data_IF_058661032316
#
_entry.id   IF_058661032316
#
_cell.length_a   1.000
_cell.length_b   1.000
_cell.length_c   1.000
_cell.angle_alpha   90.00
_cell.angle_beta   90.00
_cell.angle_gamma   90.00
#
_symmetry.space_group_name_H-M   'P 1'
#
loop_
_entity.id
_entity.type
_entity.pdbx_description
1 polymer ?
#
# COMPACT_ATOMS: atom_id res chain seq x y z
N UNK A 1 51.28 -41.95 -48.01
CA UNK A 1 50.77 -41.40 -49.28
C UNK A 1 49.27 -41.70 -49.53
N UNK A 2 48.32 -40.99 -50.48
CA UNK A 2 47.04 -41.61 -50.63
C UNK A 2 46.75 -42.54 -51.50
N UNK A 3 45.80 -43.41 -51.67
CA UNK A 3 44.62 -42.54 -52.24
C UNK A 3 43.56 -43.19 -52.46
N UNK A 4 42.21 -42.49 -52.19
CA UNK A 4 40.41 -42.91 -52.92
C UNK A 4 40.00 -44.35 -52.49
N UNK A 5 38.89 -44.79 -51.75
CA UNK A 5 37.77 -45.36 -51.96
C UNK A 5 36.88 -44.52 -52.79
N UNK A 6 36.11 -45.18 -53.77
CA UNK A 6 34.96 -44.44 -54.67
C UNK A 6 34.28 -45.25 -54.69
N UNK A 7 32.57 -44.79 -53.69
CA UNK A 7 31.48 -45.17 -53.82
C UNK A 7 30.23 -44.46 -54.64
N UNK A 8 29.85 -45.16 -55.68
CA UNK A 8 28.52 -44.82 -56.69
C UNK A 8 27.63 -44.33 -56.21
N UNK A 9 26.73 -43.52 -55.94
CA UNK A 9 25.90 -43.73 -56.16
C UNK A 9 24.62 -43.81 -57.26
N UNK A 10 23.83 -44.42 -57.28
CA UNK A 10 23.11 -44.09 -58.57
C UNK A 10 21.78 -43.55 -58.30
N UNK A 11 21.38 -42.61 -59.51
CA UNK A 11 19.86 -42.07 -59.63
C UNK A 11 18.88 -43.31 -60.35
N UNK A 12 17.67 -42.84 -59.52
CA UNK A 12 16.62 -43.71 -60.12
C UNK A 12 15.16 -42.61 -59.92
N UNK A 13 14.93 -42.13 -60.86
CA UNK A 13 14.13 -41.53 -61.40
C UNK A 13 12.61 -42.03 -60.92
N UNK A 14 11.89 -41.85 -60.35
CA UNK A 14 11.06 -42.26 -59.55
C UNK A 14 9.61 -41.26 -59.78
N UNK A 15 8.88 -41.29 -60.86
CA UNK A 15 7.29 -40.87 -61.21
C UNK A 15 6.50 -40.05 -60.27
N UNK A 16 5.98 -39.21 -60.78
CA UNK A 16 5.20 -38.20 -59.91
C UNK A 16 3.65 -39.12 -59.87
N UNK A 17 3.43 -39.22 -58.14
CA UNK A 17 1.41 -39.20 -58.31
C UNK A 17 1.59 -39.00 -56.73
N UNK A 18 1.38 -37.66 -56.63
CA UNK A 18 0.22 -37.90 -55.12
C UNK A 18 -1.15 -37.46 -55.46
N UNK A 19 -2.12 -38.76 -54.68
CA UNK A 19 -3.63 -38.96 -54.61
C UNK A 19 -4.16 -37.48 -54.71
N UNK A 20 -5.16 -37.61 -54.78
CA UNK A 20 -5.85 -36.03 -54.58
C UNK A 20 -6.32 -35.73 -53.04
N UNK A 21 -6.15 -34.83 -52.67
CA UNK A 21 -6.76 -34.36 -50.98
C UNK A 21 -7.83 -33.40 -50.98
N UNK A 22 -9.19 -33.63 -50.69
CA UNK A 22 -9.83 -33.22 -50.72
C UNK A 22 -10.46 -31.50 -50.64
N UNK A 23 -10.62 -30.36 -51.06
CA UNK A 23 -10.93 -29.41 -50.53
C UNK A 23 -11.18 -28.92 -49.38
N UNK A 24 -9.78 -28.27 -48.71
CA UNK A 24 -10.53 -27.51 -47.50
C UNK A 24 -10.90 -26.44 -47.42
N UNK A 25 -12.46 -26.67 -46.58
CA UNK A 25 -12.96 -24.80 -46.63
C UNK A 25 -12.40 -24.24 -46.14
N UNK A 26 -12.53 -22.93 -46.73
CA UNK A 26 -11.82 -21.46 -45.98
C UNK A 26 -13.10 -20.87 -44.86
N UNK A 27 -11.95 -20.56 -43.83
CA UNK A 27 -12.47 -20.18 -43.02
C UNK A 27 -13.36 -18.90 -43.23
N UNK A 28 -14.73 -18.79 -42.34
CA UNK A 28 -15.26 -17.37 -42.86
C UNK A 28 -14.78 -16.28 -42.27
N UNK A 29 -14.84 -15.30 -42.94
CA UNK A 29 -14.14 -13.76 -43.40
C UNK A 29 -14.86 -13.50 -41.61
N UNK A 30 -14.21 -13.40 -40.98
CA UNK A 30 -14.40 -12.24 -39.58
C UNK A 30 -14.93 -10.63 -40.31
N UNK A 31 -15.79 -10.08 -39.75
CA UNK A 31 -16.21 -8.82 -39.92
C UNK A 31 -15.82 -7.78 -39.38
N UNK A 32 -15.48 -7.04 -39.26
CA UNK A 32 -14.55 -5.78 -38.42
C UNK A 32 -15.85 -5.55 -37.55
N UNK A 33 -15.65 -5.46 -36.26
CA UNK A 33 -16.45 -4.92 -35.06
C UNK A 33 -16.17 -3.66 -35.42
N UNK A 34 -16.71 -2.66 -35.42
CA UNK A 34 -16.55 -0.87 -35.42
C UNK A 34 -16.93 -1.04 -34.19
N UNK A 35 -15.81 0.07 -33.12
CA UNK A 35 -16.27 0.39 -31.69
C UNK A 35 -16.85 1.22 -31.79
N UNK A 36 -18.26 0.77 -30.62
CA UNK A 36 -19.65 1.78 -30.21
C UNK A 36 -19.24 2.82 -29.08
N UNK A 37 -18.72 3.80 -29.54
CA UNK A 37 -18.53 4.56 -29.19
C UNK A 37 -19.46 5.01 -27.34
N UNK A 38 -18.51 5.21 -26.48
CA UNK A 38 -19.01 4.67 -25.03
C UNK A 38 -20.21 6.26 -25.02
N UNK A 39 -21.26 6.20 -24.18
CA UNK A 39 -22.09 7.37 -24.24
C UNK A 39 -21.13 8.17 -22.73
N UNK A 40 -21.78 9.41 -22.56
CA UNK A 40 -20.91 10.06 -21.10
C UNK A 40 -21.94 9.64 -20.44
N UNK A 41 -21.14 9.33 -19.23
CA UNK A 41 -21.99 9.28 -17.86
C UNK A 41 -22.46 10.38 -17.26
N UNK A 42 -23.55 10.21 -16.63
CA UNK A 42 -24.26 11.41 -16.34
C UNK A 42 -23.50 12.10 -15.04
N UNK A 43 -23.92 13.36 -14.59
CA UNK A 43 -22.23 14.41 -14.23
C UNK A 43 -23.51 13.83 -12.56
N UNK A 44 -22.49 14.07 -11.63
CA UNK A 44 -23.08 13.93 -10.15
C UNK A 44 -23.89 15.13 -9.97
N UNK A 45 -24.81 15.25 -8.69
CA UNK A 45 -25.63 16.68 -8.13
C UNK A 45 -24.52 17.10 -7.01
N UNK A 46 -25.07 18.80 -7.44
CA UNK A 46 -24.35 19.55 -6.80
C UNK A 46 -25.15 19.27 -4.77
N UNK A 47 -23.45 19.69 -4.19
CA UNK A 47 -24.01 19.57 -2.66
C UNK A 47 -24.75 20.96 -2.19
N UNK A 48 -26.36 20.23 -1.55
CA UNK A 48 -27.12 21.46 -1.35
C UNK A 48 -26.43 22.06 -0.14
N UNK A 49 -26.24 23.68 -0.11
CA UNK A 49 -26.12 24.42 0.70
C UNK A 49 -26.13 24.87 1.94
N UNK A 50 -25.32 25.00 3.29
CA UNK A 50 -25.90 24.94 4.44
C UNK A 50 -26.89 26.14 5.03
N UNK A 51 -27.80 25.86 5.57
CA UNK A 51 -28.81 26.74 6.51
C UNK A 51 -28.43 27.40 7.71
N UNK A 52 -28.20 29.15 7.67
CA UNK A 52 -27.71 29.63 8.37
C UNK A 52 -27.69 29.40 9.65
N UNK A 53 -27.01 29.69 10.96
CA UNK A 53 -27.63 29.51 12.55
C UNK A 53 -28.05 30.90 13.05
N UNK A 54 -28.66 30.89 13.91
CA UNK A 54 -29.27 31.88 14.30
C UNK A 54 -28.28 32.50 15.69
N UNK A 55 -28.68 33.93 16.15
CA UNK A 55 -27.21 34.84 16.48
C UNK A 55 -28.02 34.36 18.18
N UNK A 56 -27.08 35.04 19.26
CA UNK A 56 -26.75 34.35 20.47
C UNK A 56 -27.58 35.77 21.29
N UNK A 57 -28.25 36.11 22.22
CA UNK A 57 -28.81 36.95 22.78
C UNK A 57 -27.63 37.86 23.32
N UNK A 58 -27.83 39.17 23.75
CA UNK A 58 -26.94 40.39 24.11
C UNK A 58 -27.11 40.06 25.66
N UNK A 59 -26.26 40.60 26.85
CA UNK A 59 -26.81 41.03 27.87
C UNK A 59 -26.85 42.48 28.47
N UNK A 60 -28.10 42.46 29.21
CA UNK A 60 -28.73 43.31 29.55
C UNK A 60 -27.87 44.34 30.76
N UNK A 61 -27.84 45.72 30.79
CA UNK A 61 -27.24 46.60 31.31
C UNK A 61 -27.81 46.42 33.17
N UNK A 62 -26.43 47.21 33.75
CA UNK A 62 -26.73 47.14 35.19
C UNK A 62 -26.58 48.78 35.88
N UNK A 63 -27.83 48.96 36.65
CA UNK A 63 -28.29 50.04 36.99
C UNK A 63 -27.73 50.28 38.41
N UNK A 64 -27.59 51.92 38.84
CA UNK A 64 -26.97 52.22 40.30
C UNK A 64 -28.17 53.72 40.07
N UNK A 65 -27.99 54.32 41.04
CA UNK A 65 -27.07 54.31 42.42
C UNK A 65 -28.12 54.37 43.69
N UNK A 66 -27.93 54.85 44.61
CA UNK A 66 -27.85 56.07 45.51
C UNK A 66 -27.73 56.20 46.85
N UNK A 67 -28.04 57.14 47.85
CA UNK A 67 -27.02 56.94 49.22
C UNK A 67 -27.89 56.73 50.53
N UNK A 68 -26.76 56.34 51.53
CA UNK A 68 -27.27 56.55 52.60
C UNK A 68 -27.53 57.70 53.60
N UNK A 69 -28.47 57.90 54.84
CA UNK A 69 -28.64 58.77 55.83
C UNK A 69 -28.11 58.08 57.19
N UNK A 70 -27.95 58.40 58.32
CA UNK A 70 -27.67 57.81 59.56
C UNK A 70 -27.81 58.83 60.27
N UNK A 71 -27.49 58.74 61.69
CA UNK A 71 -28.42 57.60 62.66
C UNK A 71 -29.41 58.33 63.94
N UNK A 72 -29.85 57.08 65.05
CA UNK A 72 -30.81 58.11 65.99
C UNK A 72 -30.25 56.74 67.07
N UNK A 73 -30.62 56.57 68.21
CA UNK A 73 -29.78 55.91 69.35
C UNK A 73 -30.13 54.74 69.95
N UNK A 74 -29.44 53.96 70.59
CA UNK A 74 -29.33 53.15 71.60
C UNK A 74 -30.44 53.25 73.01
N UNK A 75 -31.01 52.18 73.46
CA UNK A 75 -31.17 52.05 74.27
C UNK A 75 -30.79 50.36 74.73
N UNK A 76 -30.42 49.83 76.03
CA UNK A 76 -29.49 49.29 76.77
C UNK A 76 -30.03 47.89 77.23
N UNK A 77 -28.99 46.93 76.51
CA UNK A 77 -28.61 45.49 77.39
C UNK A 77 -29.68 44.48 77.94
N UNK A 78 -29.88 43.37 76.72
CA UNK A 78 -29.72 41.83 77.87
C UNK A 78 -28.71 41.37 77.77
N UNK A 79 -27.96 40.91 78.62
CA UNK A 79 -26.78 39.51 78.69
C UNK A 79 -27.06 38.44 77.64
N UNK A 80 -26.52 38.16 76.37
CA UNK A 80 -26.81 37.08 75.70
C UNK A 80 -25.94 35.58 76.53
N UNK A 81 -26.42 34.80 76.45
CA UNK A 81 -25.40 33.36 76.82
C UNK A 81 -24.13 33.47 76.17
N UNK A 82 -22.73 33.40 77.12
CA UNK A 82 -21.50 32.93 75.94
C UNK A 82 -21.44 31.55 75.10
N UNK A 83 -21.45 32.31 74.10
CA UNK A 83 -21.76 31.49 73.16
C UNK A 83 -20.36 29.99 73.16
N UNK A 84 -20.77 28.94 72.54
CA UNK A 84 -20.28 27.65 73.04
C UNK A 84 -18.48 28.03 71.98
N UNK A 85 -17.47 27.37 72.18
CA UNK A 85 -16.04 27.43 71.98
C UNK A 85 -16.16 26.90 70.14
N UNK A 86 -15.82 28.24 69.25
CA UNK A 86 -15.93 27.93 67.96
C UNK A 86 -15.12 26.46 67.88
N UNK A 87 -15.27 25.42 66.66
CA UNK A 87 -14.55 24.41 66.35
C UNK A 87 -13.23 24.35 66.09
N UNK A 88 -12.17 24.11 66.48
CA UNK A 88 -10.79 23.95 66.02
C UNK A 88 -10.40 23.85 64.54
N UNK A 89 -10.21 24.73 63.48
CA UNK A 89 -10.09 24.68 62.43
C UNK A 89 -9.06 23.12 62.17
N UNK A 90 -9.84 22.14 61.02
CA UNK A 90 -9.39 21.06 60.76
C UNK A 90 -8.21 21.28 59.72
N UNK A 91 -6.86 20.34 59.88
CA UNK A 91 -5.69 21.08 59.07
C UNK A 91 -6.17 20.59 57.91
N UNK A 92 -5.71 21.51 57.41
CA UNK A 92 -5.87 21.48 55.28
C UNK A 92 -5.47 20.12 54.99
N UNK A 93 -5.74 19.10 54.37
CA UNK A 93 -5.85 17.95 54.02
C UNK A 93 -4.41 18.05 52.92
N UNK A 94 -3.94 16.97 52.75
CA UNK A 94 -2.23 16.78 52.05
C UNK A 94 -3.10 16.92 50.37
N UNK A 95 -2.22 17.55 49.67
CA UNK A 95 -2.69 17.87 48.04
C UNK A 95 -2.48 16.21 47.64
N UNK A 96 -3.42 16.15 46.91
CA UNK A 96 -4.06 15.29 46.37
C UNK A 96 -2.69 14.25 45.21
N UNK A 97 -2.09 13.77 45.24
CA UNK A 97 -1.16 12.98 44.76
C UNK A 97 -1.07 13.10 43.04
N UNK A 98 -0.31 13.90 42.45
CA UNK A 98 -0.29 14.27 40.91
C UNK A 98 -0.66 13.32 39.91
N UNK A 99 -1.57 13.11 39.16
CA UNK A 99 -2.19 11.89 38.41
C UNK A 99 -0.86 11.55 37.67
N UNK A 100 -0.67 10.44 37.39
CA UNK A 100 0.64 10.22 36.83
C UNK A 100 -0.11 10.24 35.20
N UNK A 101 1.73 10.70 34.44
CA UNK A 101 1.67 11.13 33.26
C UNK A 101 0.98 10.03 32.51
N UNK A 102 -0.16 10.94 31.21
CA UNK A 102 -0.71 10.24 30.02
C UNK A 102 -0.04 9.69 29.53
N UNK A 103 -0.15 8.02 29.20
CA UNK A 103 1.15 7.34 28.12
C UNK A 103 0.83 7.95 26.66
N UNK A 104 2.14 8.21 26.34
CA UNK A 104 2.34 9.02 24.82
C UNK A 104 1.50 7.82 24.05
N UNK A 105 1.08 8.70 23.15
CA UNK A 105 0.35 8.00 21.89
C UNK A 105 1.11 7.09 21.11
N UNK A 106 0.32 6.09 20.44
CA UNK A 106 1.41 5.18 20.14
C UNK A 106 2.47 5.76 18.40
N UNK A 107 3.44 5.01 18.13
CA UNK A 107 4.21 6.00 17.19
C UNK A 107 3.22 6.19 15.53
N UNK A 108 2.89 7.14 14.78
CA UNK A 108 2.46 7.25 13.58
C UNK A 108 2.64 5.99 13.16
N UNK A 109 2.02 5.27 12.09
CA UNK A 109 2.09 4.20 10.99
C UNK A 109 3.40 4.60 9.61
N UNK A 110 4.94 4.34 9.70
CA UNK A 110 5.57 4.43 8.97
C UNK A 110 5.51 3.74 7.74
N UNK A 111 5.44 4.26 6.51
CA UNK A 111 5.51 3.67 5.09
C UNK A 111 7.26 3.74 4.70
N UNK A 112 7.39 2.57 4.57
CA UNK A 112 8.74 2.38 3.86
C UNK A 112 8.53 1.65 2.48
N UNK A 113 8.94 2.53 1.44
CA UNK A 113 8.99 2.16 -0.11
C UNK A 113 9.83 1.21 -0.13
N UNK A 114 9.46 -0.37 -1.31
CA UNK A 114 10.69 -1.25 -1.26
C UNK A 114 11.65 -0.86 -2.25
N UNK A 115 12.16 0.69 -2.90
CA UNK A 115 12.74 1.42 -3.88
C UNK A 115 13.75 2.00 -3.19
N UNK A 116 13.40 2.39 -1.60
CA UNK A 116 14.21 2.79 -1.07
C UNK A 116 15.18 2.06 0.19
N UNK A 117 14.98 0.96 0.15
CA UNK A 117 15.14 0.26 1.53
C UNK A 117 16.86 -0.13 1.78
N UNK A 118 17.52 0.31 2.02
CA UNK A 118 19.15 -0.48 2.26
C UNK A 118 18.95 -2.28 2.33
N UNK A 119 20.00 -2.72 1.35
CA UNK A 119 20.53 -3.47 1.03
C UNK A 119 21.32 -4.30 2.25
N UNK A 120 20.61 -5.25 3.02
CA UNK A 120 21.31 -5.95 4.01
C UNK A 120 22.45 -6.50 3.87
N UNK A 121 23.90 -6.59 4.47
CA UNK A 121 23.83 -5.66 6.08
C UNK A 121 24.45 -4.44 5.92
N UNK A 122 24.23 -3.54 4.92
CA UNK A 122 24.45 -1.85 5.23
C UNK A 122 23.58 -1.50 6.25
N UNK A 123 22.34 -1.79 6.39
CA UNK A 123 21.64 -0.86 7.58
C UNK A 123 22.02 -1.57 9.10
N UNK A 124 20.89 -0.72 9.41
CA UNK A 124 21.25 -0.36 10.86
C UNK A 124 20.56 -1.30 11.71
N UNK A 125 19.60 -2.57 10.96
CA UNK A 125 18.45 -3.61 11.47
C UNK A 125 17.34 -2.75 12.07
N UNK A 126 16.72 -1.63 11.95
CA UNK A 126 15.72 -1.27 12.48
C UNK A 126 14.87 -1.10 11.82
N UNK A 127 14.60 -0.99 10.10
CA UNK A 127 14.24 -0.84 9.09
C UNK A 127 13.92 -1.95 8.79
N UNK A 128 12.87 -1.94 7.56
CA UNK A 128 13.02 -2.96 6.89
C UNK A 128 14.19 -3.00 5.52
N UNK A 129 14.97 -4.00 5.43
CA UNK A 129 15.93 -4.04 4.29
C UNK A 129 15.61 -5.19 3.24
N UNK A 130 16.81 -5.32 2.47
CA UNK A 130 16.57 -5.92 1.27
C UNK A 130 17.77 -7.15 1.79
N UNK A 131 17.89 -8.67 2.02
CA UNK A 131 18.54 -9.67 2.62
C UNK A 131 19.11 -9.93 1.26
N UNK A 132 20.46 -9.45 0.89
CA UNK A 132 21.17 -9.59 -0.54
C UNK A 132 21.66 -11.21 -0.80
N UNK A 133 21.93 -11.99 0.35
CA UNK A 133 22.13 -13.46 0.57
C UNK A 133 20.83 -14.27 0.02
N UNK A 134 19.83 -14.13 -0.06
CA UNK A 134 18.33 -14.51 -0.25
C UNK A 134 17.47 -13.38 -1.41
N UNK A 135 17.76 -12.38 -1.72
CA UNK A 135 17.61 -12.08 -3.36
C UNK A 135 18.24 -12.27 -4.27
N UNK A 136 17.53 -12.28 -5.72
CA UNK A 136 18.34 -12.32 -6.85
C UNK A 136 17.91 -10.93 -7.21
N UNK A 137 17.88 -10.53 -8.65
CA UNK A 137 18.09 -9.30 -8.59
C UNK A 137 16.98 -8.02 -8.51
N UNK A 138 17.16 -7.18 -8.25
CA UNK A 138 16.21 -6.13 -7.89
C UNK A 138 16.93 -4.63 -8.26
N UNK A 139 15.94 -4.16 -9.24
CA UNK A 139 16.21 -2.93 -9.40
C UNK A 139 15.44 -1.98 -8.87
N UNK A 140 15.86 -1.08 -8.19
CA UNK A 140 15.33 -0.10 -7.50
C UNK A 140 15.21 1.57 -8.31
N UNK A 141 13.62 1.89 -8.72
CA UNK A 141 13.47 2.70 -9.39
C UNK A 141 12.89 3.52 -8.96
N UNK A 142 12.98 5.24 -9.33
CA UNK A 142 12.40 6.49 -9.00
C UNK A 142 10.79 6.26 -10.26
N UNK A 143 10.78 5.29 -11.43
CA UNK A 143 9.81 5.48 -12.21
C UNK A 143 9.53 3.76 -13.05
N UNK A 144 8.34 3.08 -12.94
CA UNK A 144 8.21 1.92 -13.33
C UNK A 144 7.18 2.06 -14.30
N UNK A 145 6.55 1.18 -15.04
CA UNK A 145 5.31 1.94 -16.25
C UNK A 145 5.14 -0.03 -16.78
N UNK A 146 3.55 -0.11 -16.19
CA UNK A 146 3.03 -1.62 -16.50
C UNK A 146 1.53 -1.28 -17.59
N UNK A 147 1.17 -2.33 -18.69
CA UNK A 147 0.35 -2.07 -19.26
C UNK A 147 0.10 -0.23 -20.10
N UNK A 148 1.05 0.31 -20.36
CA UNK A 148 1.09 1.90 -20.54
C UNK A 148 0.93 3.11 -19.78
N UNK A 149 0.87 2.09 -17.97
CA UNK A 149 0.90 3.09 -17.41
C UNK A 149 2.16 3.77 -16.45
N UNK A 150 2.59 4.50 -16.21
CA UNK A 150 3.28 5.33 -15.15
C UNK A 150 3.09 5.15 -14.09
N UNK A 151 3.81 4.84 -13.08
CA UNK A 151 4.20 5.11 -11.02
C UNK A 151 5.02 5.35 -10.87
N UNK A 152 5.04 6.78 -10.29
CA UNK A 152 6.23 7.28 -9.80
C UNK A 152 7.02 6.73 -8.66
N UNK A 153 6.97 5.56 -8.68
CA UNK A 153 8.27 4.87 -7.27
C UNK A 153 7.69 3.13 -8.07
N UNK A 154 9.16 2.40 -7.98
CA UNK A 154 8.36 0.92 -8.17
C UNK A 154 9.98 0.05 -7.95
N UNK A 155 9.91 -1.42 -8.02
CA UNK A 155 11.44 -2.24 -8.41
C UNK A 155 10.69 -3.19 -9.15
N UNK A 156 11.41 -3.40 -10.52
CA UNK A 156 11.86 -4.59 -11.75
C UNK A 156 12.96 -5.74 -10.89
N UNK A 157 12.35 -6.73 -11.43
CA UNK A 157 13.02 -7.96 -10.76
C UNK A 157 12.82 -8.37 -12.51
N UNK A 158 13.23 -9.71 -12.40
CA UNK A 158 13.49 -10.97 -13.64
C UNK A 158 12.23 -11.67 -13.43
N UNK A 159 11.38 -12.11 -14.34
CA UNK A 159 10.70 -12.91 -14.34
C UNK A 159 10.31 -14.30 -13.35
N UNK A 160 12.04 -14.72 -13.25
CA UNK A 160 12.31 -15.82 -12.32
C UNK A 160 13.47 -15.39 -10.97
N UNK A 161 12.97 -14.92 -10.48
CA UNK A 161 13.25 -14.14 -9.18
C UNK A 161 12.53 -14.06 -8.04
N UNK A 162 13.11 -14.22 -6.93
CA UNK A 162 12.66 -13.96 -5.75
C UNK A 162 13.48 -12.94 -4.62
N UNK A 163 13.03 -11.72 -4.26
CA UNK A 163 13.62 -11.18 -3.32
C UNK A 163 13.43 -11.09 -1.71
N UNK A 164 14.06 -11.23 -0.82
CA UNK A 164 13.85 -11.23 0.48
C UNK A 164 14.11 -10.00 1.45
N UNK A 165 12.83 -9.25 2.18
CA UNK A 165 12.71 -8.55 2.84
C UNK A 165 13.37 -8.70 4.17
N UNK A 166 13.77 -8.62 4.98
CA UNK A 166 13.53 -8.87 6.41
C UNK A 166 12.59 -7.81 7.17
N UNK A 167 12.15 -7.59 7.99
CA UNK A 167 10.77 -6.44 8.35
C UNK A 167 12.08 -5.87 9.76
N UNK A 168 12.00 -6.38 10.49
CA UNK A 168 13.12 -5.52 11.58
C UNK A 168 12.36 -5.27 12.46
N UNK A 169 10.79 -5.24 12.24
CA UNK A 169 9.95 -4.14 13.58
C UNK A 169 9.02 -5.04 12.90
N UNK A 170 7.87 -4.21 13.81
CA UNK A 170 6.01 -4.44 13.90
C UNK A 170 5.38 -3.78 12.40
N UNK A 171 6.00 -4.70 11.38
CA UNK A 171 4.94 -4.28 10.18
C UNK A 171 3.73 -4.86 10.36
N UNK A 172 2.74 -4.33 9.82
CA UNK A 172 1.19 -4.61 9.25
C UNK A 172 0.59 -5.23 8.12
N UNK A 173 1.48 -4.59 7.03
CA UNK A 173 0.46 -4.24 5.77
C UNK A 173 1.71 -4.03 4.53
N UNK A 174 1.66 -5.04 3.46
CA UNK A 174 2.58 -5.07 2.42
C UNK A 174 1.21 -4.35 1.45
N UNK A 175 1.55 -3.53 0.26
CA UNK A 175 1.16 -3.21 -0.56
C UNK A 175 1.18 -2.96 -2.01
N UNK A 176 1.01 -2.86 -3.35
CA UNK A 176 1.80 -2.76 -4.61
C UNK A 176 0.89 -2.63 -5.76
N UNK A 177 1.29 -2.50 -6.95
CA UNK A 177 0.38 -3.20 -7.91
C UNK A 177 1.78 -3.95 -8.51
N UNK A 178 1.41 -4.94 -9.40
CA UNK A 178 2.38 -5.57 -10.09
C UNK A 178 1.75 -6.32 -11.44
N UNK A 179 2.84 -6.34 -12.49
CA UNK A 179 2.72 -7.18 -13.87
C UNK A 179 4.25 -6.47 -14.51
N UNK A 180 3.70 -7.07 -16.31
CA UNK A 180 4.84 -7.10 -16.52
C UNK A 180 5.48 -5.45 -17.69
N UNK A 181 6.87 -5.48 -16.75
CA UNK A 181 7.11 -4.25 -17.31
C UNK A 181 7.05 -3.44 -18.37
N UNK A 182 6.85 -2.58 -19.06
CA UNK A 182 6.35 -2.18 -20.48
C UNK A 182 7.68 -2.39 -21.21
N UNK A 183 9.23 -2.19 -20.57
CA UNK A 183 10.64 -2.63 -20.99
C UNK A 183 10.59 -3.92 -21.76
N UNK A 184 9.81 -4.48 -21.63
CA UNK A 184 9.50 -5.78 -22.11
C UNK A 184 8.95 -5.48 -23.47
N UNK A 185 8.48 -4.50 -23.69
CA UNK A 185 7.75 -4.24 -24.96
C UNK A 185 6.77 -5.20 -25.51
N UNK A 186 5.45 -5.52 -24.54
CA UNK A 186 4.58 -6.80 -24.57
C UNK A 186 4.82 -8.34 -24.55
N UNK A 187 5.97 -8.53 -24.61
CA UNK A 187 6.40 -10.01 -24.24
C UNK A 187 6.74 -11.25 -23.36
N UNK A 188 6.38 -11.73 -22.58
CA UNK A 188 6.28 -12.29 -21.99
C UNK A 188 5.52 -12.65 -20.72
N UNK A 189 4.94 -13.50 -20.36
CA UNK A 189 3.89 -14.22 -19.05
C UNK A 189 4.50 -14.78 -17.86
N UNK A 190 3.79 -13.81 -16.92
CA UNK A 190 4.16 -14.23 -15.45
C UNK A 190 3.44 -14.17 -14.48
N UNK A 191 4.10 -14.98 -12.97
CA UNK A 191 3.03 -14.92 -11.77
C UNK A 191 3.45 -14.05 -10.65
N UNK A 192 2.86 -13.26 -10.21
CA UNK A 192 3.85 -13.13 -8.97
C UNK A 192 2.56 -13.83 -7.32
N UNK A 193 3.79 -13.93 -6.73
CA UNK A 193 3.00 -14.16 -5.44
C UNK A 193 4.28 -13.62 -3.96
N UNK A 194 3.08 -13.11 -2.94
CA UNK A 194 3.86 -12.93 -2.11
C UNK A 194 3.68 -13.68 -0.80
N UNK A 195 4.97 -14.05 -0.32
CA UNK A 195 5.18 -14.71 1.01
C UNK A 195 5.14 -14.21 2.02
N UNK A 196 5.11 -14.76 3.43
CA UNK A 196 5.57 -14.20 4.95
C UNK A 196 5.85 -15.46 5.53
N UNK A 197 7.03 -15.11 6.49
CA UNK A 197 8.16 -16.37 6.63
C UNK A 197 7.34 -17.93 5.99
N UNK A 198 7.60 -17.96 4.94
CA UNK A 198 7.87 -19.09 3.55
C UNK A 198 6.32 -19.31 3.74
N UNK A 199 5.10 -18.82 4.31
CA UNK A 199 3.95 -19.04 3.97
C UNK A 199 3.21 -18.51 2.69
N UNK A 200 2.79 -18.76 1.76
CA UNK A 200 2.39 -17.77 0.46
C UNK A 200 0.78 -17.06 1.22
N UNK A 201 1.08 -15.81 1.15
CA UNK A 201 -0.08 -14.98 2.00
C UNK A 201 -0.77 -14.50 0.32
N UNK A 202 -0.67 -14.35 -0.88
CA UNK A 202 -1.30 -14.00 -2.07
C UNK A 202 -0.43 -14.55 -3.69
N UNK A 203 -1.10 -14.76 -3.98
CA UNK A 203 -1.07 -14.75 -5.83
C UNK A 203 -1.66 -14.26 -6.62
N UNK A 204 -1.40 -13.97 -7.62
CA UNK A 204 -1.89 -13.51 -8.98
C UNK A 204 -2.47 -14.47 -10.13
N UNK A 205 -3.02 -14.16 -10.76
CA UNK A 205 -3.41 -14.68 -12.02
C UNK A 205 -2.21 -14.78 -12.80
N UNK A 206 -2.02 -15.47 -14.30
CA UNK A 206 -1.15 -15.38 -14.92
C UNK A 206 -1.39 -13.81 -15.56
N UNK A 207 -0.25 -12.84 -15.81
CA UNK A 207 -0.29 -11.42 -16.20
C UNK A 207 0.84 -11.61 -17.45
N UNK A 208 0.42 -10.96 -18.41
CA UNK A 208 0.82 -10.95 -19.51
C UNK A 208 1.60 -9.82 -20.01
N UNK A 209 2.65 -9.47 -20.89
CA UNK A 209 2.95 -8.05 -21.82
C UNK A 209 2.25 -7.41 -21.68
N UNK A 210 1.70 -6.06 -21.36
CA UNK A 210 0.94 -5.12 -21.94
C UNK A 210 -0.75 -5.27 -21.10
N UNK A 211 -0.55 -6.12 -19.95
CA UNK A 211 -1.50 -6.16 -19.40
C UNK A 211 -1.86 -4.99 -17.90
N UNK A 212 -3.07 -4.55 -17.81
CA UNK A 212 -3.39 -3.88 -16.55
C UNK A 212 -2.59 -4.41 -14.64
N UNK A 213 -1.94 -3.56 -14.53
CA UNK A 213 -1.24 -3.85 -13.13
C UNK A 213 -2.14 -4.09 -12.18
N UNK A 214 -2.34 -5.77 -11.32
CA UNK A 214 -3.15 -5.96 -10.30
C UNK A 214 -2.98 -5.80 -8.91
N UNK A 215 -3.83 -5.12 -8.31
CA UNK A 215 -3.03 -4.45 -6.66
C UNK A 215 -2.88 -6.03 -6.25
N UNK A 216 -1.94 -5.86 -5.38
CA UNK A 216 -1.18 -6.65 -4.07
C UNK A 216 -1.87 -5.90 -2.23
N UNK A 217 -2.64 -6.29 -2.04
CA UNK A 217 -2.93 -5.39 -0.41
C UNK A 217 -2.61 -6.30 0.43
N UNK A 218 -2.38 -6.67 1.68
CA UNK A 218 -1.87 -7.78 2.50
C UNK A 218 -1.59 -7.60 3.51
N UNK A 219 -2.07 -8.30 4.79
CA UNK A 219 -1.83 -7.99 5.68
C UNK A 219 -0.35 -9.13 6.63
N UNK A 220 0.17 -8.24 6.97
CA UNK A 220 1.38 -9.18 7.27
C UNK A 220 2.19 -9.01 8.92
N UNK A 221 1.51 -8.71 9.93
CA UNK A 221 1.32 -8.62 10.86
C UNK A 221 2.00 -10.00 11.59
N UNK A 222 2.78 -9.77 12.44
CA UNK A 222 3.37 -11.13 12.52
C UNK A 222 4.80 -11.30 12.68
N UNK A 223 4.51 -11.35 11.26
CA UNK A 223 5.74 -12.30 10.34
C UNK A 223 6.98 -11.13 10.62
N UNK A 224 8.23 -11.90 10.31
CA UNK A 224 9.52 -12.15 10.38
C UNK A 224 10.13 -11.02 8.77
N UNK A 225 9.60 -11.73 8.01
CA UNK A 225 10.31 -11.66 6.16
C UNK A 225 8.74 -11.78 5.95
N UNK A 226 9.36 -11.01 4.65
CA UNK A 226 8.37 -10.82 3.39
C UNK A 226 9.51 -11.47 2.21
N UNK A 227 8.71 -12.16 1.00
CA UNK A 227 10.15 -12.36 0.03
C UNK A 227 8.76 -12.50 -1.33
N UNK A 228 9.52 -11.33 -2.10
CA UNK A 228 8.66 -11.35 -3.10
C UNK A 228 8.96 -12.15 -4.37
N UNK A 229 8.05 -12.68 -5.30
CA UNK A 229 8.22 -13.56 -6.03
C UNK A 229 7.66 -13.60 -7.30
N UNK A 230 8.43 -13.79 -8.45
CA UNK A 230 7.93 -13.45 -9.74
C UNK A 230 8.36 -14.94 -10.36
N UNK A 231 7.29 -15.80 -11.44
CA UNK A 231 7.28 -16.98 -11.55
C UNK A 231 6.75 -16.65 -13.04
N UNK A 232 7.98 -17.49 -14.19
CA UNK A 232 7.39 -17.62 -15.36
C UNK A 232 6.86 -18.14 -15.91
N UNK A 233 5.57 -17.98 -16.72
CA UNK A 233 4.08 -19.02 -17.18
C UNK A 233 5.33 -20.18 -17.68
N UNK A 234 5.96 -19.76 -18.41
CA UNK A 234 6.64 -21.23 -19.60
C UNK A 234 8.14 -20.89 -19.66
N UNK A 235 9.04 -21.67 -19.78
CA UNK A 235 10.77 -21.48 -19.58
C UNK A 235 11.35 -20.42 -20.80
N UNK A 236 10.31 -20.21 -21.78
CA UNK A 236 10.81 -18.80 -22.79
C UNK A 236 10.45 -17.20 -21.93
N UNK A 237 9.64 -17.24 -20.89
CA UNK A 237 8.64 -16.05 -20.20
C UNK A 237 10.02 -15.30 -19.35
N UNK A 238 11.44 -16.43 -19.15
CA UNK A 238 12.27 -16.09 -18.23
C UNK A 238 13.31 -14.28 -18.74
N UNK A 239 12.73 -14.07 -20.52
CA UNK A 239 13.04 -13.11 -20.79
C UNK A 239 12.70 -11.46 -20.23
N UNK A 240 11.10 -11.59 -19.51
CA UNK A 240 10.35 -10.87 -18.79
C UNK A 240 11.07 -9.63 -17.76
N UNK A 241 10.67 -8.94 -17.75
CA UNK A 241 11.43 -7.57 -16.53
C UNK A 241 9.59 -7.75 -15.71
N UNK A 242 9.77 -7.45 -14.79
CA UNK A 242 8.35 -7.87 -13.86
C UNK A 242 8.59 -6.64 -12.32
N UNK A 243 7.51 -5.70 -12.32
CA UNK A 243 7.34 -4.73 -11.95
C UNK A 243 6.89 -4.78 -10.60
N UNK A 244 7.15 -4.28 -9.25
CA UNK A 244 5.93 -3.96 -8.32
C UNK A 244 5.73 -2.41 -7.89
N UNK A 245 5.24 -1.55 -8.72
CA UNK A 245 4.83 -0.37 -8.69
C UNK A 245 4.05 0.03 -7.05
N UNK A 246 4.58 1.29 -6.94
CA UNK A 246 4.24 1.65 -5.70
C UNK A 246 4.44 0.50 -4.77
N UNK A 247 5.19 0.12 -4.93
CA UNK A 247 5.90 -1.26 -3.70
C UNK A 247 5.87 -0.91 -2.16
N UNK A 248 5.58 -0.97 -1.59
CA UNK A 248 5.33 -0.21 0.15
C UNK A 248 5.02 -1.26 0.78
N UNK A 249 5.31 -1.13 2.32
CA UNK A 249 5.76 -1.74 4.14
C UNK A 249 4.92 -0.97 4.51
N UNK A 250 4.03 -0.67 5.69
CA UNK A 250 3.51 0.22 6.56
C UNK A 250 3.70 -0.84 8.09
N UNK A 251 4.29 0.14 8.94
CA UNK A 251 5.13 -0.71 10.25
C UNK A 251 4.89 0.38 11.14
N UNK A 252 4.40 0.21 12.55
CA UNK A 252 4.97 0.93 13.77
C UNK A 252 5.77 0.41 14.39
#
# INVERSE_FOLDING_TARGET
>A
MAVAAAAGLVFALANNSEPDRPPKAKPPVAQPLVPRKPAPSPEPPEPAAPKPTPPAPTPTARPSEKPSPSPKPTPSRTPAPKPPPKPRPEPPAPPAPKPPPSPKPPPAPADFQVNQLAFGPIGDGSKPEVRLGASGWLWQRSGVSIGGTRYGHGVTMHSASSVTIDLNRSCSRYAALVGVDDLTMGLGSVRFSLYGDGTRLWRSPVLSGGDAAVPVDVGIAGRKTIRLVVEPHTPFDVVALADWARSRISCR
#
